data_IF_906668744770
#
_entry.id   IF_906668744770
#
_cell.length_a   1.000
_cell.length_b   1.000
_cell.length_c   1.000
_cell.angle_alpha   90.00
_cell.angle_beta   90.00
_cell.angle_gamma   90.00
#
_symmetry.space_group_name_H-M   'P 1'
#
loop_
_entity.id
_entity.type
_entity.pdbx_description
1 polymer ?
#
# COMPACT_ATOMS: atom_id res chain seq x y z
N UNK A 1 0.14 -16.70 -1.21
CA UNK A 1 0.89 -15.83 -1.60
C UNK A 1 2.32 -15.95 -0.92
N UNK A 2 3.65 -15.46 -1.25
CA UNK A 2 4.92 -15.53 -1.70
C UNK A 2 5.42 -14.86 0.03
N UNK A 3 6.04 -14.79 1.10
CA UNK A 3 6.32 -13.98 1.95
C UNK A 3 7.84 -13.66 1.70
N UNK A 4 8.40 -12.34 1.83
CA UNK A 4 9.12 -11.91 1.67
C UNK A 4 10.01 -11.67 3.36
N UNK A 5 10.78 -12.67 3.99
CA UNK A 5 11.38 -12.14 5.46
C UNK A 5 12.94 -11.39 5.50
N UNK A 6 12.25 -9.59 5.30
CA UNK A 6 13.33 -8.67 5.18
C UNK A 6 14.27 -8.56 6.42
N UNK A 7 14.08 -9.58 7.60
CA UNK A 7 14.59 -9.30 9.01
C UNK A 7 14.17 -7.78 9.91
N UNK A 8 13.33 -7.41 9.28
CA UNK A 8 12.84 -6.08 9.96
C UNK A 8 12.74 -6.21 11.32
N UNK A 9 12.92 -4.78 12.20
CA UNK A 9 12.95 -5.07 13.34
C UNK A 9 11.64 -5.50 13.98
N UNK A 10 10.93 -4.82 13.31
CA UNK A 10 9.02 -5.33 13.68
C UNK A 10 9.23 -6.78 13.85
N UNK A 11 9.94 -7.78 13.07
CA UNK A 11 9.76 -9.23 12.43
C UNK A 11 8.49 -9.50 11.61
N UNK A 12 7.88 -7.99 11.26
CA UNK A 12 7.01 -7.97 9.89
C UNK A 12 7.56 -8.53 8.64
N UNK A 13 6.94 -9.33 8.29
CA UNK A 13 6.79 -10.28 6.82
C UNK A 13 5.79 -9.47 5.62
N UNK A 14 6.42 -9.24 4.45
CA UNK A 14 6.21 -8.17 3.55
C UNK A 14 5.72 -9.75 2.06
N UNK A 15 4.66 -9.72 1.43
CA UNK A 15 4.21 -9.97 0.22
C UNK A 15 5.18 -9.89 -0.75
N UNK A 16 4.98 -10.89 -1.39
CA UNK A 16 5.87 -10.93 -2.71
C UNK A 16 5.24 -10.01 -3.67
N UNK A 17 3.80 -9.87 -4.04
CA UNK A 17 3.01 -9.36 -4.88
C UNK A 17 2.05 -8.45 -4.53
N UNK A 18 1.28 -7.77 -4.87
CA UNK A 18 0.10 -6.69 -4.38
C UNK A 18 -0.96 -7.80 -4.75
N UNK A 19 -1.75 -7.17 -3.88
CA UNK A 19 -3.41 -8.14 -3.62
C UNK A 19 -3.67 -7.92 -4.82
N UNK A 20 -3.93 -9.01 -5.87
CA UNK A 20 -4.32 -9.18 -7.71
C UNK A 20 -3.97 -9.47 -8.31
N UNK A 21 -1.83 -9.48 -8.11
CA UNK A 21 -1.16 -9.75 -8.30
C UNK A 21 -0.73 -11.21 -8.55
N UNK A 22 0.03 -12.23 -9.14
CA UNK A 22 0.03 -13.24 -9.41
C UNK A 22 2.13 -12.85 -9.10
N UNK A 23 2.74 -12.15 -9.90
CA UNK A 23 3.96 -11.99 -10.02
C UNK A 23 4.07 -10.83 -9.30
N UNK A 24 5.73 -10.77 -9.05
CA UNK A 24 5.82 -9.33 -8.58
C UNK A 24 5.54 -7.87 -9.52
N UNK A 25 5.63 -7.98 -10.58
CA UNK A 25 6.10 -6.91 -11.86
C UNK A 25 5.01 -6.53 -12.32
N UNK A 26 3.69 -7.45 -11.39
CA UNK A 26 2.58 -6.80 -11.74
C UNK A 26 1.61 -6.00 -10.91
N UNK A 27 0.76 -4.73 -11.19
CA UNK A 27 0.40 -3.91 -10.58
C UNK A 27 -0.64 -4.57 -9.85
N UNK A 28 -1.23 -5.68 -9.93
CA UNK A 28 -2.43 -5.87 -8.95
C UNK A 28 -3.63 -4.98 -9.07
N UNK A 29 -4.55 -5.35 -8.11
CA UNK A 29 -5.27 -4.69 -8.08
C UNK A 29 -5.49 -3.05 -7.28
N UNK A 30 -6.40 -2.53 -7.01
CA UNK A 30 -6.37 -0.96 -6.81
C UNK A 30 -7.74 -1.07 -5.96
N UNK A 31 -7.37 -0.27 -4.71
CA UNK A 31 -8.59 -0.46 -4.37
C UNK A 31 -8.36 1.73 -3.43
N UNK A 32 -9.78 1.77 -2.87
CA UNK A 32 -9.92 2.96 -2.31
C UNK A 32 -9.77 2.44 -0.77
N UNK A 33 -9.37 3.66 -0.02
CA UNK A 33 -8.75 3.21 1.36
C UNK A 33 -9.92 2.98 2.26
N UNK A 34 -9.83 1.78 3.03
CA UNK A 34 -10.78 1.08 3.36
C UNK A 34 -11.71 0.07 2.99
N UNK A 35 -11.72 0.29 1.46
CA UNK A 35 -12.70 -0.71 0.64
C UNK A 35 -12.18 -2.27 0.48
N UNK A 36 -12.88 -2.97 0.51
CA UNK A 36 -12.09 -4.97 0.55
C UNK A 36 -12.45 -5.38 -0.82
N UNK A 37 -12.55 -4.53 -2.13
CA UNK A 37 -12.91 -5.12 -3.63
C UNK A 37 -12.52 -3.88 -4.03
N UNK A 38 -11.59 -4.34 -5.63
CA UNK A 38 -11.54 -3.29 -6.49
C UNK A 38 -12.61 -2.79 -6.99
N UNK A 39 -12.09 -1.75 -7.82
CA UNK A 39 -13.43 -0.82 -8.33
C UNK A 39 -12.48 -0.51 -9.64
N UNK A 40 -13.42 0.15 -10.54
CA UNK A 40 -13.00 0.26 -11.71
C UNK A 40 -12.92 2.07 -11.38
N UNK A 41 -13.82 2.82 -10.47
CA UNK A 41 -13.78 3.93 -10.82
C UNK A 41 -13.98 4.69 -9.39
N UNK A 42 -12.85 5.75 -9.70
CA UNK A 42 -12.48 6.20 -8.20
C UNK A 42 -13.04 7.62 -8.40
N UNK A 43 -13.98 7.74 -7.36
CA UNK A 43 -14.35 9.21 -7.42
C UNK A 43 -15.13 9.54 -5.65
N UNK A 44 -14.42 9.94 -4.96
CA UNK A 44 -15.47 10.97 -4.00
C UNK A 44 -16.00 9.91 -3.52
N UNK A 45 -17.16 10.18 -3.62
CA UNK A 45 -18.19 9.13 -2.37
C UNK A 45 -18.44 7.50 -3.23
N UNK A 46 -17.66 7.09 -3.74
CA UNK A 46 -17.41 5.98 -4.25
C UNK A 46 -16.82 5.29 -3.25
N UNK A 47 -16.00 5.61 -2.57
CA UNK A 47 -15.25 5.76 -1.36
C UNK A 47 -16.21 6.41 0.20
N UNK A 48 -16.33 5.05 0.79
CA UNK A 48 -17.09 4.96 2.30
C UNK A 48 -16.40 5.96 2.91
N UNK A 49 -15.08 5.83 3.10
CA UNK A 49 -14.64 6.53 3.90
C UNK A 49 -14.28 8.29 3.32
N UNK A 50 -14.42 8.77 2.28
CA UNK A 50 -14.38 9.62 1.88
C UNK A 50 -13.81 11.06 2.33
N UNK A 51 -15.13 11.37 3.31
CA UNK A 51 -15.04 12.56 4.01
C UNK A 51 -15.40 12.41 5.98
N UNK A 52 -14.77 11.36 5.87
CA UNK A 52 -14.88 10.67 7.76
C UNK A 52 -13.63 11.36 8.22
N UNK A 53 -14.23 11.98 9.12
CA UNK A 53 -12.76 12.46 10.02
C UNK A 53 -12.67 11.88 11.19
N UNK A 54 -11.65 11.52 11.95
CA UNK A 54 -10.99 10.49 12.48
C UNK A 54 -12.22 10.07 13.34
N UNK A 55 -12.61 11.11 13.98
CA UNK A 55 -13.76 10.86 15.09
C UNK A 55 -14.52 9.81 14.65
N UNK A 56 -14.89 10.35 13.48
CA UNK A 56 -16.30 9.29 12.70
C UNK A 56 -15.67 8.03 12.35
N UNK A 57 -14.55 7.94 12.05
CA UNK A 57 -13.28 6.43 11.95
C UNK A 57 -13.83 5.98 12.39
N UNK A 58 -13.39 6.26 14.10
CA UNK A 58 -13.66 5.59 14.84
C UNK A 58 -14.91 4.86 15.48
N UNK A 59 -15.76 6.14 15.44
CA UNK A 59 -17.32 6.04 15.51
C UNK A 59 -17.40 4.85 15.00
N UNK A 60 -17.60 4.82 13.64
CA UNK A 60 -18.16 3.19 12.42
C UNK A 60 -17.41 2.48 12.74
N UNK A 61 -16.06 1.87 13.73
CA UNK A 61 -15.38 0.96 13.43
C UNK A 61 -14.35 0.34 12.12
N UNK A 62 -14.09 1.98 11.33
CA UNK A 62 -13.61 1.82 10.34
C UNK A 62 -11.93 1.59 11.02
N UNK A 63 -11.57 2.06 11.91
CA UNK A 63 -10.32 1.53 12.23
C UNK A 63 -10.25 1.06 14.03
N UNK A 64 -9.22 0.21 14.26
CA UNK A 64 -9.12 -0.46 15.21
C UNK A 64 -8.31 0.02 16.12
N UNK A 65 -8.38 -0.34 17.61
CA UNK A 65 -7.36 0.64 18.75
C UNK A 65 -6.14 0.44 18.48
N UNK A 66 -5.48 0.21 17.59
CA UNK A 66 -4.21 0.85 17.29
C UNK A 66 -4.45 1.84 16.03
N UNK A 67 -5.21 2.33 15.65
CA UNK A 67 -5.56 3.29 14.88
C UNK A 67 -4.93 3.16 13.69
N UNK A 68 -5.28 1.74 13.13
CA UNK A 68 -5.17 1.33 11.41
C UNK A 68 -6.55 1.04 11.13
N UNK A 69 -6.44 0.19 10.10
CA UNK A 69 -7.89 -0.41 9.44
C UNK A 69 -8.48 -1.57 10.16
N UNK A 70 -9.88 -1.70 10.72
CA UNK A 70 -10.14 -2.72 11.09
C UNK A 70 -10.41 -3.74 10.36
N UNK A 71 -10.58 -5.05 10.62
CA UNK A 71 -10.29 -6.07 10.05
C UNK A 71 -11.81 -6.25 8.71
N UNK A 72 -12.41 -5.86 8.82
CA UNK A 72 -13.59 -5.84 7.75
C UNK A 72 -13.40 -4.42 6.92
N UNK A 73 -12.58 -3.52 7.24
CA UNK A 73 -12.23 -2.65 6.30
C UNK A 73 -11.11 -2.65 5.72
N UNK A 74 -10.17 -4.01 5.82
CA UNK A 74 -9.08 -4.15 5.55
C UNK A 74 -8.87 -5.28 4.34
N UNK A 75 -8.45 -4.55 3.03
CA UNK A 75 -8.75 -5.94 2.23
C UNK A 75 -7.42 -6.35 1.84
N UNK A 76 -6.30 -6.73 2.76
CA UNK A 76 -5.74 -7.67 2.92
C UNK A 76 -5.86 -8.91 3.67
N UNK A 77 -6.82 -8.77 4.74
CA UNK A 77 -7.12 -9.63 5.98
C UNK A 77 -8.50 -10.28 5.06
N UNK A 78 -9.40 -9.16 4.71
CA UNK A 78 -11.14 -9.77 3.64
C UNK A 78 -10.03 -11.16 2.26
N UNK A 79 -9.44 -10.37 1.91
CA UNK A 79 -8.87 -11.25 0.64
C UNK A 79 -8.35 -12.40 0.78
N UNK A 80 -7.45 -12.08 1.55
CA UNK A 80 -6.34 -13.43 1.90
C UNK A 80 -6.05 -14.15 2.99
N UNK A 81 -7.16 -13.62 4.15
CA UNK A 81 -7.85 -14.27 5.27
C UNK A 81 -6.76 -14.10 6.32
N UNK A 82 -6.60 -14.79 7.57
CA UNK A 82 -6.26 -14.70 8.66
C UNK A 82 -4.51 -14.25 8.56
N UNK A 83 -4.20 -13.68 9.54
CA UNK A 83 -2.48 -13.13 9.26
C UNK A 83 -2.35 -12.08 8.57
N UNK A 84 -2.81 -11.83 7.40
CA UNK A 84 -2.44 -10.86 6.57
C UNK A 84 -3.32 -9.78 6.94
N UNK A 85 -2.66 -8.14 6.69
CA UNK A 85 -2.81 -6.83 6.91
C UNK A 85 -2.54 -6.13 5.77
N UNK A 86 -3.29 -4.84 5.49
CA UNK A 86 -2.97 -3.74 5.03
C UNK A 86 -1.52 -3.24 5.88
N UNK A 87 -0.27 -2.91 5.24
CA UNK A 87 1.00 -2.39 6.39
C UNK A 87 0.18 -1.12 6.84
N UNK A 88 0.26 -0.87 8.11
CA UNK A 88 0.89 0.47 8.82
C UNK A 88 1.61 1.25 8.55
N UNK A 89 1.66 2.62 8.64
CA UNK A 89 2.12 3.53 8.26
C UNK A 89 3.53 3.38 8.95
N UNK A 90 3.39 2.78 10.46
CA UNK A 90 5.08 2.47 10.83
C UNK A 90 5.84 1.46 10.44
N UNK A 91 5.07 0.31 9.83
CA UNK A 91 5.35 -0.87 9.15
C UNK A 91 6.38 -0.34 7.94
N UNK A 92 5.71 0.30 7.30
CA UNK A 92 5.71 1.13 5.80
C UNK A 92 7.20 1.93 5.97
N UNK A 93 7.49 2.77 7.15
CA UNK A 93 8.47 3.65 7.36
C UNK A 93 9.70 2.48 7.67
N UNK A 94 9.48 1.71 8.73
CA UNK A 94 10.74 0.52 8.98
C UNK A 94 10.86 0.13 7.32
N UNK A 95 9.96 -0.24 6.59
CA UNK A 95 10.51 -0.74 5.21
C UNK A 95 11.39 -0.05 4.41
N UNK A 96 10.90 1.56 4.33
CA UNK A 96 11.90 2.26 3.79
C UNK A 96 13.08 2.50 4.35
N UNK A 97 13.39 2.77 6.00
CA UNK A 97 14.25 2.94 6.41
C UNK A 97 15.36 1.51 6.46
N UNK A 98 14.73 0.44 6.57
CA UNK A 98 15.69 -0.81 6.41
C UNK A 98 16.18 -1.38 5.17
N UNK A 99 16.00 -0.60 4.15
CA UNK A 99 15.88 -1.12 3.29
C UNK A 99 16.92 0.08 2.32
N UNK A 100 18.03 -0.58 1.44
CA UNK A 100 18.53 0.30 0.46
C UNK A 100 17.50 0.26 -0.70
N UNK A 101 17.62 1.56 -1.43
CA UNK A 101 16.09 1.46 -2.34
C UNK A 101 17.01 2.08 -4.15
N UNK A 102 16.80 1.35 -5.06
CA UNK A 102 16.73 2.17 -6.30
C UNK A 102 15.76 1.56 -7.42
N UNK A 103 16.04 2.67 -8.52
CA UNK A 103 14.99 2.53 -9.00
C UNK A 103 15.70 1.72 -10.80
N UNK A 104 15.01 0.98 -10.83
CA UNK A 104 15.00 -0.17 -11.79
C UNK A 104 14.21 -0.36 -12.92
N UNK A 105 14.66 0.18 -14.10
CA UNK A 105 13.79 0.10 -15.63
C UNK A 105 13.99 -1.33 -15.97
N UNK A 106 12.92 -2.02 -16.25
CA UNK A 106 12.37 -3.25 -16.94
C UNK A 106 12.80 -4.45 -16.28
N UNK A 107 12.24 -4.41 -14.81
CA UNK A 107 12.83 -5.40 -14.01
C UNK A 107 12.54 -6.73 -13.99
N UNK A 108 13.28 -7.61 -14.17
CA UNK A 108 13.70 -9.13 -14.79
C UNK A 108 12.90 -9.10 -15.94
N UNK A 109 13.09 -8.39 -16.89
CA UNK A 109 13.10 -8.44 -18.02
C UNK A 109 11.44 -8.28 -18.64
N UNK A 110 10.49 -7.92 -17.55
CA UNK A 110 9.36 -7.56 -17.62
C UNK A 110 8.59 -6.14 -18.51
N UNK A 111 9.36 -5.19 -19.08
CA UNK A 111 8.95 -4.54 -19.40
C UNK A 111 8.20 -3.22 -17.89
N UNK A 112 8.79 -3.82 -16.92
CA UNK A 112 7.91 -2.78 -15.65
C UNK A 112 8.79 -2.29 -14.85
N UNK A 113 9.22 -0.81 -15.11
CA UNK A 113 9.85 -0.04 -13.91
C UNK A 113 9.32 -0.12 -12.50
N UNK A 114 10.36 -0.10 -11.74
CA UNK A 114 9.45 0.41 -10.22
C UNK A 114 11.19 0.28 -8.97
N UNK A 115 10.52 -0.17 -8.00
CA UNK A 115 11.69 0.35 -7.10
C UNK A 115 12.11 -1.03 -6.81
N UNK A 116 13.65 -1.31 -6.37
CA UNK A 116 13.83 -2.64 -5.88
C UNK A 116 14.45 -2.13 -4.28
N UNK A 117 13.88 -2.53 -3.25
CA UNK A 117 14.46 -2.67 -2.32
C UNK A 117 15.43 -3.72 -1.54
N UNK A 118 16.38 -3.35 -1.25
CA UNK A 118 17.53 -4.66 -0.35
C UNK A 118 17.57 -4.02 0.89
N UNK A 119 17.07 -5.25 1.70
CA UNK A 119 17.67 -5.25 3.22
C UNK A 119 19.31 -4.92 3.46
N UNK A 120 18.81 -4.10 4.35
CA UNK A 120 20.31 -3.65 4.98
C UNK A 120 20.37 -4.80 5.89
N UNK A 121 19.81 -5.64 6.30
CA UNK A 121 20.05 -6.87 7.37
C UNK A 121 20.14 -7.78 6.66
N UNK A 122 19.64 -8.93 5.71
CA UNK A 122 19.84 -9.80 5.20
C UNK A 122 20.13 -10.08 3.54
N UNK A 123 20.21 -9.14 3.30
CA UNK A 123 19.77 -8.39 1.56
C UNK A 123 19.14 -9.00 0.52
N UNK A 124 17.88 -9.82 1.79
CA UNK A 124 16.72 -9.93 0.64
C UNK A 124 15.78 -9.12 -0.12
N UNK A 125 15.52 -9.26 -0.95
CA UNK A 125 14.98 -8.29 -2.09
C UNK A 125 13.71 -7.74 -2.00
N UNK A 126 13.08 -6.97 -2.39
CA UNK A 126 11.29 -6.20 -2.75
C UNK A 126 11.41 -5.71 -3.67
N UNK A 127 10.48 -6.29 -4.83
CA UNK A 127 10.59 -5.09 -5.41
C UNK A 127 8.98 -4.61 -5.75
N UNK A 128 8.75 -3.43 -5.76
CA UNK A 128 7.66 -2.33 -5.76
C UNK A 128 7.18 -1.97 -7.27
N UNK A 129 6.29 -2.47 -8.13
CA UNK A 129 6.56 -1.76 -9.42
C UNK A 129 5.87 -0.73 -9.43
N UNK A 130 6.19 0.28 -10.37
CA UNK A 130 5.72 2.04 -10.72
C UNK A 130 4.43 1.80 -11.02
N UNK A 131 3.59 1.33 -10.06
CA UNK A 131 2.14 0.93 -10.37
C UNK A 131 1.27 2.02 -10.30
N UNK A 132 1.25 3.33 -10.65
CA UNK A 132 0.87 4.64 -10.59
C UNK A 132 -0.61 4.76 -9.43
N UNK A 133 -1.62 5.39 -10.06
CA UNK A 133 -2.69 5.28 -8.74
C UNK A 133 -3.84 5.73 -10.11
N UNK A 134 -4.85 4.92 -9.57
CA UNK A 134 -6.40 5.35 -9.96
C UNK A 134 -7.17 6.48 -9.91
N UNK A 135 -7.61 7.76 -10.48
CA UNK A 135 -8.44 8.63 -10.12
C UNK A 135 -9.65 8.74 -11.29
N UNK A 136 -10.72 8.52 -10.66
CA UNK A 136 -12.29 8.33 -11.95
C UNK A 136 -11.72 6.64 -12.26
N UNK A 137 -11.54 6.74 -13.57
CA UNK A 137 -11.80 5.57 -14.64
C UNK A 137 -9.76 5.60 -14.83
N UNK A 138 -9.21 6.92 -15.36
CA UNK A 138 -8.06 6.86 -15.54
C UNK A 138 -6.97 6.32 -14.70
N UNK A 139 -6.48 5.71 -15.23
CA UNK A 139 -4.79 5.19 -14.59
C UNK A 139 -3.74 6.14 -14.85
N UNK A 140 -3.44 6.47 -13.56
CA UNK A 140 -2.24 7.75 -13.93
C UNK A 140 -0.54 7.11 -13.15
N UNK A 141 0.22 7.86 -14.01
CA UNK A 141 1.64 7.86 -13.48
C UNK A 141 2.67 6.10 -13.66
N UNK A 142 1.55 5.20 -14.14
CA UNK A 142 2.11 4.15 -14.90
C UNK A 142 3.60 3.87 -15.06
N UNK A 143 4.25 3.31 -14.41
CA UNK A 143 5.72 3.42 -15.12
C UNK A 143 6.54 4.04 -14.61
N UNK A 144 6.08 5.28 -14.09
CA UNK A 144 6.84 6.57 -13.42
C UNK A 144 6.90 6.47 -12.15
N UNK A 145 5.67 6.24 -11.51
CA UNK A 145 5.73 6.27 -9.55
C UNK A 145 4.69 4.84 -9.23
N UNK A 146 5.49 4.93 -8.55
CA UNK A 146 4.21 3.66 -7.45
C UNK A 146 3.37 4.96 -5.91
N UNK A 147 2.17 3.97 -6.20
CA UNK A 147 1.34 4.48 -4.97
C UNK A 147 0.51 3.35 -4.37
N UNK A 148 1.02 3.17 -2.71
CA UNK A 148 0.36 1.82 -1.83
C UNK A 148 -0.44 2.37 -0.83
N UNK A 149 -1.55 2.08 -0.42
CA UNK A 149 -2.14 1.95 0.97
C UNK A 149 -1.21 1.52 2.02
N UNK A 150 -1.34 2.03 3.03
CA UNK A 150 -1.30 1.62 4.48
C UNK A 150 -2.82 1.74 4.93
N UNK A 151 -2.70 0.91 6.61
CA UNK A 151 -3.67 1.33 6.92
C UNK A 151 -3.83 2.20 7.97
N UNK A 152 -2.95 2.90 8.15
CA UNK A 152 -2.77 4.41 8.83
C UNK A 152 -3.61 5.47 8.13
N UNK A 153 -5.05 5.89 8.96
CA UNK A 153 -5.81 7.36 8.84
C UNK A 153 -4.60 8.66 8.80
N UNK A 154 -4.97 9.56 8.27
CA UNK A 154 -4.42 10.55 8.59
C UNK A 154 -5.10 11.47 10.00
N UNK A 155 -5.01 12.13 10.94
CA UNK A 155 -5.29 11.85 12.15
C UNK A 155 -5.47 13.63 12.17
N UNK A 156 -5.02 14.41 11.54
CA UNK A 156 -5.43 15.43 11.20
C UNK A 156 -6.22 15.70 10.25
N UNK A 157 -5.89 15.96 8.99
CA UNK A 157 -6.96 16.03 7.81
C UNK A 157 -7.78 15.20 7.37
N UNK A 158 -9.17 15.14 7.46
CA UNK A 158 -10.24 14.49 6.85
C UNK A 158 -9.44 14.09 5.57
N UNK A 159 -10.75 13.16 4.63
CA UNK A 159 -10.25 12.49 3.61
C UNK A 159 -8.65 12.10 3.55
N UNK A 160 -7.81 12.13 4.33
CA UNK A 160 -6.59 11.33 4.05
C UNK A 160 -6.47 10.21 4.43
N UNK A 161 -5.03 9.29 3.75
CA UNK A 161 -4.62 8.46 4.51
C UNK A 161 -3.56 8.05 4.14
N UNK A 162 -2.16 7.47 4.70
CA UNK A 162 -1.07 7.46 4.97
C UNK A 162 -0.59 6.51 3.87
N UNK A 163 0.44 6.57 2.89
CA UNK A 163 0.74 5.82 1.81
C UNK A 163 2.49 5.61 1.46
N UNK A 164 2.84 4.60 1.05
CA UNK A 164 4.19 4.81 0.51
C UNK A 164 3.86 5.11 -0.89
N UNK A 165 4.75 6.10 -1.44
CA UNK A 165 4.72 7.10 -2.90
C UNK A 165 6.20 7.18 -3.30
N UNK A 166 6.59 6.95 -4.64
CA UNK A 166 7.84 6.70 -5.22
C UNK A 166 8.03 6.77 -6.48
N UNK A 167 8.91 8.26 -7.01
CA UNK A 167 9.22 8.17 -7.98
C UNK A 167 10.60 7.24 -8.78
N UNK A 168 11.40 7.60 -10.09
CA UNK A 168 12.72 7.37 -10.29
C UNK A 168 13.86 8.04 -8.90
N UNK A 169 13.35 9.03 -8.22
CA UNK A 169 14.23 10.13 -7.55
C UNK A 169 14.14 9.41 -5.71
N UNK A 170 12.92 9.51 -5.69
CA UNK A 170 12.43 9.38 -4.30
C UNK A 170 11.74 8.61 -3.95
N UNK A 171 11.67 7.99 -2.58
CA UNK A 171 10.71 6.81 -2.27
C UNK A 171 10.11 7.35 -0.38
N UNK A 172 9.15 7.28 0.05
CA UNK A 172 8.69 8.29 1.27
C UNK A 172 7.39 7.39 1.13
N UNK A 173 7.04 7.64 3.07
CA UNK A 173 5.89 7.65 3.38
C UNK A 173 5.42 8.95 3.36
N UNK A 174 4.26 8.89 3.13
CA UNK A 174 3.34 10.39 2.95
C UNK A 174 1.48 10.17 3.84
N UNK A 175 1.75 11.39 4.54
CA UNK A 175 0.17 11.19 5.19
C UNK A 175 -1.06 11.30 4.35
N UNK A 176 -0.36 12.38 3.16
CA UNK A 176 -1.71 13.14 2.30
C UNK A 176 -2.51 12.47 1.42
N UNK A 177 -2.09 10.86 0.86
CA UNK A 177 -3.27 10.33 0.02
C UNK A 177 -4.38 10.25 0.38
N UNK A 178 -5.65 10.90 -0.81
CA UNK A 178 -6.85 11.15 -0.80
C UNK A 178 -7.50 9.44 -1.34
N UNK A 179 -8.33 9.55 -0.21
CA UNK A 179 -9.11 8.31 0.72
C UNK A 179 -9.55 7.90 -1.02
N UNK A 180 -10.54 8.47 -1.39
CA UNK A 180 -10.84 8.10 -2.71
C UNK A 180 -10.03 7.47 -3.99
N UNK A 181 -9.23 7.80 -3.75
CA UNK A 181 -7.73 7.43 -5.45
C UNK A 181 -7.50 5.58 -4.97
N UNK A 182 -7.32 5.00 -5.95
CA UNK A 182 -7.32 3.94 -6.41
C UNK A 182 -5.65 3.46 -6.00
N UNK A 183 -4.93 3.02 -5.21
CA UNK A 183 -3.85 2.50 -4.50
C UNK A 183 -3.74 1.35 -4.29
N UNK A 184 -2.44 0.53 -5.11
CA UNK A 184 -2.17 -0.89 -4.88
C UNK A 184 -1.94 -1.40 -3.34
N UNK A 185 -2.08 -2.30 -2.91
CA UNK A 185 -1.59 -2.76 -1.91
C UNK A 185 -0.45 -3.67 -1.91
N UNK A 186 0.38 -3.70 -1.18
CA UNK A 186 1.44 -4.46 -0.78
C UNK A 186 1.21 -5.28 0.82
N UNK A 187 0.84 -6.18 0.85
CA UNK A 187 0.55 -6.68 1.87
C UNK A 187 1.84 -7.21 2.89
N UNK A 188 1.21 -7.40 4.28
CA UNK A 188 2.30 -7.73 5.27
C UNK A 188 1.78 -8.60 6.05
N UNK A 189 2.42 -9.43 6.96
CA UNK A 189 2.30 -10.78 7.54
C UNK A 189 2.90 -10.81 9.11
N UNK A 190 1.79 -11.27 9.94
CA UNK A 190 2.73 -11.21 11.22
C UNK A 190 1.96 -12.47 11.76
#
# INVERSE_FOLDING_TARGET
>A
MELIDLRLPSGTKWAACNIGAEKPTEFGDYFAWGDTSAKNNYVGRTCETYDLDIYSLKMGDYINIRSVLADNYDAAAYILGEGWRVPSGEQAQELIDNCNWEWVPNYGNTEINGRLGISKINGAKIFLPAAGYLQSSNKLMMGDSGGYWTASPNMVASNRAWSIAFDSNVINVFDHGLRYYGYSIRPVFK
#
